data_IF_576686157680
#
_entry.id   IF_576686157680
#
_cell.length_a   1.000
_cell.length_b   1.000
_cell.length_c   1.000
_cell.angle_alpha   90.00
_cell.angle_beta   90.00
_cell.angle_gamma   90.00
#
_symmetry.space_group_name_H-M   'P 1'
#
loop_
_entity.id
_entity.type
_entity.pdbx_description
1 polymer ?
#
# COMPACT_ATOMS: atom_id res chain seq x y z
N UNK A 1 -6.01 -4.21 -15.65
CA UNK A 1 -5.03 -2.62 -14.55
C UNK A 1 -6.44 -3.72 -13.31
N UNK A 2 -5.76 -3.68 -12.26
CA UNK A 2 -6.53 -3.85 -10.98
C UNK A 2 -6.96 -2.82 -9.96
N UNK A 3 -7.87 -2.34 -10.07
CA UNK A 3 -8.55 -1.26 -9.13
C UNK A 3 -8.71 -2.12 -7.67
N UNK A 4 -7.64 -1.51 -6.98
CA UNK A 4 -7.64 -1.15 -4.87
C UNK A 4 -8.11 -0.33 -4.91
N UNK A 5 -9.60 -0.28 -4.15
CA UNK A 5 -10.58 0.38 -3.36
C UNK A 5 -9.67 1.07 -2.27
N UNK A 6 -9.03 2.07 -2.18
CA UNK A 6 -8.04 2.52 -1.29
C UNK A 6 -8.74 3.98 -0.76
N UNK A 7 -9.26 4.49 -0.12
CA UNK A 7 -9.48 5.69 0.86
C UNK A 7 -8.29 6.54 0.99
N UNK A 8 -8.80 8.14 0.80
CA UNK A 8 -7.70 8.86 0.87
C UNK A 8 -6.99 8.53 2.17
N UNK A 9 -7.73 8.63 2.99
CA UNK A 9 -6.49 7.97 4.72
C UNK A 9 -5.70 7.01 4.16
N UNK A 10 -6.53 5.94 3.72
CA UNK A 10 -5.59 4.41 3.79
C UNK A 10 -4.05 5.15 2.32
N UNK A 11 -4.81 5.65 1.34
CA UNK A 11 -3.42 6.00 1.06
C UNK A 11 -2.77 6.90 1.70
N UNK A 12 -2.77 7.52 2.34
CA UNK A 12 -1.79 8.75 3.22
C UNK A 12 -1.30 7.64 4.55
N UNK A 13 -1.84 6.89 4.64
CA UNK A 13 -1.10 5.75 5.50
C UNK A 13 -0.25 4.79 4.66
N UNK A 14 -0.73 4.03 3.61
CA UNK A 14 0.40 3.22 2.71
C UNK A 14 1.63 4.11 2.09
N UNK A 15 1.42 5.85 1.96
CA UNK A 15 2.28 6.82 2.36
C UNK A 15 3.74 6.72 3.17
N UNK A 16 3.05 6.42 4.59
CA UNK A 16 4.05 6.40 5.34
C UNK A 16 4.90 5.08 5.26
N UNK A 17 4.28 3.73 5.21
CA UNK A 17 5.34 2.68 4.92
C UNK A 17 5.88 2.54 4.16
N UNK A 18 6.24 3.29 2.88
CA UNK A 18 7.10 3.39 2.17
C UNK A 18 8.05 4.33 2.43
N UNK A 19 9.26 4.04 3.79
CA UNK A 19 10.22 4.82 4.43
C UNK A 19 11.53 3.98 3.85
N UNK A 20 11.55 3.57 3.30
CA UNK A 20 12.45 2.84 2.45
C UNK A 20 13.72 4.40 2.06
N UNK A 21 14.62 4.35 2.54
CA UNK A 21 15.61 5.36 2.21
C UNK A 21 16.12 5.04 0.59
N UNK A 22 15.97 3.85 0.52
CA UNK A 22 16.49 3.27 -1.14
C UNK A 22 15.46 3.73 -2.28
N UNK A 23 15.88 4.83 -2.81
CA UNK A 23 15.14 5.17 -4.36
C UNK A 23 15.03 4.24 -5.09
N UNK A 24 14.29 2.89 -5.19
CA UNK A 24 14.15 2.53 -6.17
C UNK A 24 12.88 2.87 -7.07
N UNK A 25 12.96 2.67 -9.03
CA UNK A 25 12.03 3.63 -9.22
C UNK A 25 10.78 3.16 -9.50
N UNK A 26 10.74 1.99 -9.39
CA UNK A 26 9.27 1.15 -8.99
C UNK A 26 8.70 2.17 -7.96
N UNK A 27 8.93 1.54 -6.95
CA UNK A 27 8.57 2.41 -6.03
C UNK A 27 8.28 3.58 -6.10
N UNK A 28 8.85 4.74 -6.42
CA UNK A 28 8.78 5.97 -7.09
C UNK A 28 7.40 6.63 -8.00
N UNK A 29 7.25 5.26 -9.15
CA UNK A 29 6.12 4.92 -9.92
C UNK A 29 4.99 4.71 -8.89
N UNK A 30 4.90 4.28 -7.70
CA UNK A 30 3.88 3.80 -6.84
C UNK A 30 3.46 5.38 -6.13
N UNK A 31 4.63 5.76 -5.66
CA UNK A 31 4.19 7.06 -4.33
C UNK A 31 3.80 8.31 -5.10
N UNK A 32 4.06 8.28 -7.19
CA UNK A 32 3.66 9.08 -7.73
C UNK A 32 2.09 8.96 -8.04
N UNK A 33 1.96 7.73 -8.33
CA UNK A 33 0.33 7.21 -8.51
C UNK A 33 -0.90 7.64 -7.46
N UNK A 34 0.07 6.87 -6.48
CA UNK A 34 -0.77 7.12 -4.68
C UNK A 34 -1.02 9.09 -4.71
N UNK A 35 -0.32 9.55 -4.50
CA UNK A 35 -0.05 11.19 -4.53
C UNK A 35 -0.97 11.75 -5.33
N UNK A 36 -1.30 11.24 -7.12
CA UNK A 36 -2.21 11.80 -7.94
C UNK A 36 -3.32 11.64 -7.87
N UNK A 37 -3.54 10.04 -7.10
CA UNK A 37 -5.16 9.69 -6.36
C UNK A 37 -5.51 10.51 -5.44
N UNK A 38 -4.39 11.28 -4.32
CA UNK A 38 -4.81 11.30 -3.32
C UNK A 38 -5.27 13.49 -3.69
N UNK A 39 -4.61 13.67 -4.68
CA UNK A 39 -5.10 15.15 -5.17
C UNK A 39 -5.84 15.01 -6.04
N UNK A 40 -6.14 14.34 -6.99
CA UNK A 40 -7.86 14.19 -7.41
C UNK A 40 -8.90 13.55 -6.67
N UNK A 41 -8.70 13.24 -5.49
CA UNK A 41 -9.49 12.52 -4.56
C UNK A 41 -10.46 11.40 -5.37
N UNK A 42 -9.73 10.29 -5.77
CA UNK A 42 -9.74 9.17 -6.58
C UNK A 42 -8.92 7.66 -6.00
N UNK A 43 -10.12 6.89 -7.07
CA UNK A 43 -8.83 5.66 -6.93
C UNK A 43 -8.11 5.57 -7.36
N UNK A 44 -6.96 5.11 -6.50
CA UNK A 44 -5.42 4.90 -7.37
C UNK A 44 -5.79 3.24 -8.39
N UNK A 45 -5.21 3.58 -9.68
CA UNK A 45 -5.17 2.37 -10.83
C UNK A 45 -3.84 1.87 -10.50
N UNK A 46 -3.56 0.96 -10.08
CA UNK A 46 -2.01 -0.06 -10.03
C UNK A 46 -2.14 -1.25 -10.96
N UNK A 47 -0.68 -1.23 -11.41
CA UNK A 47 -0.79 -2.59 -11.96
C UNK A 47 -0.81 -3.82 -10.85
N UNK A 48 -0.75 -5.08 -10.84
CA UNK A 48 -0.62 -6.48 -10.19
C UNK A 48 1.34 -6.35 -9.58
N UNK A 49 2.12 -6.06 -10.37
CA UNK A 49 3.39 -5.68 -9.41
C UNK A 49 3.38 -4.45 -8.85
N UNK A 50 2.47 -3.27 -8.91
CA UNK A 50 2.69 -2.41 -8.16
C UNK A 50 2.17 -2.48 -7.21
N UNK A 51 0.97 -3.28 -6.96
CA UNK A 51 0.01 -4.03 -6.01
C UNK A 51 0.92 -4.99 -5.19
N UNK A 52 2.33 -5.56 -5.73
CA UNK A 52 3.27 -6.05 -4.93
C UNK A 52 4.08 -5.45 -4.50
N UNK A 53 4.19 -4.43 -4.71
CA UNK A 53 5.34 -3.52 -4.24
C UNK A 53 4.27 -2.83 -3.05
N UNK A 54 3.25 -2.34 -2.47
CA UNK A 54 2.45 -1.92 -1.62
C UNK A 54 2.59 -3.41 -0.91
N UNK A 55 2.48 -4.59 -1.12
CA UNK A 55 2.76 -5.65 0.08
C UNK A 55 3.70 -5.56 0.71
N UNK A 56 4.92 -5.33 -0.37
CA UNK A 56 6.21 -5.58 0.44
C UNK A 56 6.40 -4.21 1.25
N UNK A 57 5.96 -3.23 1.00
CA UNK A 57 6.16 -1.96 2.27
C UNK A 57 5.50 -2.23 3.66
N UNK A 58 4.15 -3.24 3.13
CA UNK A 58 3.17 -3.44 4.42
C UNK A 58 4.53 -4.64 5.19
N UNK A 59 4.51 -5.55 4.50
CA UNK A 59 5.48 -6.32 4.98
C UNK A 59 7.03 -5.97 5.68
N UNK A 60 6.77 -5.37 5.08
CA UNK A 60 8.11 -4.13 6.26
C UNK A 60 7.88 -3.46 7.05
N UNK A 61 6.52 -2.67 7.14
CA UNK A 61 6.15 -1.75 7.80
C UNK A 61 5.24 -3.27 9.21
N UNK A 62 4.84 -4.02 9.07
CA UNK A 62 4.65 -5.44 10.17
C UNK A 62 5.88 -5.68 10.74
N UNK A 63 6.78 -6.21 9.77
CA UNK A 63 8.07 -6.34 10.69
C UNK A 63 8.93 -5.01 11.41
N UNK A 64 9.08 -4.28 11.26
CA UNK A 64 9.34 -3.31 12.05
C UNK A 64 7.94 -2.83 13.44
N UNK A 65 6.71 -2.73 12.48
CA UNK A 65 6.29 -1.94 13.85
C UNK A 65 5.43 -3.08 14.41
N UNK A 66 5.46 -3.98 14.51
CA UNK A 66 4.68 -4.81 15.40
C UNK A 66 5.59 -6.19 15.63
N UNK A 67 6.60 -6.39 14.95
CA UNK A 67 7.84 -7.73 15.39
C UNK A 67 7.42 -8.71 14.97
N UNK A 68 6.27 -8.93 14.08
CA UNK A 68 5.72 -10.01 13.38
C UNK A 68 4.52 -10.72 14.61
N UNK A 69 4.01 -9.92 15.35
CA UNK A 69 2.57 -9.74 15.53
C UNK A 69 1.47 -9.49 14.43
N UNK A 70 0.72 -9.81 15.40
CA UNK A 70 -1.40 -9.43 14.69
C UNK A 70 -1.40 -7.92 14.53
N UNK A 71 -2.00 -8.00 13.54
CA UNK A 71 -2.47 -6.07 13.45
C UNK A 71 -3.17 -5.87 14.39
N UNK A 72 -3.48 -5.20 15.36
CA UNK A 72 -4.33 -4.50 15.91
C UNK A 72 -4.66 -3.00 15.52
N UNK A 73 -4.43 -2.63 13.98
CA UNK A 73 -4.99 -1.32 13.42
C UNK A 73 -6.05 -1.22 12.63
N UNK A 74 -7.23 -1.30 12.59
CA UNK A 74 -8.02 -1.50 11.89
C UNK A 74 -7.90 -1.20 10.03
N UNK A 75 -7.59 -0.22 9.93
CA UNK A 75 -7.38 0.80 9.01
C UNK A 75 -5.74 -0.36 8.33
N UNK A 76 -4.86 -0.53 9.09
CA UNK A 76 -3.95 -1.23 8.54
C UNK A 76 -4.23 -3.08 7.83
N UNK A 77 -5.23 -3.10 8.80
CA UNK A 77 -5.64 -4.58 8.27
C UNK A 77 -6.94 -4.72 7.22
N UNK A 78 -7.68 -3.44 6.94
CA UNK A 78 -8.44 -3.20 5.98
C UNK A 78 -7.55 -3.23 4.87
N UNK A 79 -6.30 -2.46 4.54
CA UNK A 79 -5.51 -1.95 3.82
C UNK A 79 -4.76 -3.37 3.30
N UNK A 80 -4.64 -4.52 4.22
CA UNK A 80 -3.82 -5.73 3.72
C UNK A 80 -5.09 -6.46 3.35
N UNK A 81 -6.26 -6.66 3.88
CA UNK A 81 -6.78 -7.51 3.38
C UNK A 81 -7.59 -6.80 1.84
N UNK A 82 -7.39 -5.62 1.50
CA UNK A 82 -7.55 -5.46 -0.25
C UNK A 82 -6.34 -5.47 -0.98
N UNK A 83 -4.55 -5.13 -0.09
CA UNK A 83 -4.15 -5.81 -1.09
C UNK A 83 -3.94 -7.66 -1.32
N UNK A 84 -4.09 -8.04 -0.74
CA UNK A 84 -4.86 -9.60 -0.35
C UNK A 84 -5.32 -9.90 -1.65
N UNK A 85 -6.09 -9.48 -1.15
CA UNK A 85 -7.65 -9.71 -2.37
C UNK A 85 -7.20 -9.21 -3.53
N UNK A 86 -6.74 -8.00 -4.15
CA UNK A 86 -6.37 -7.41 -5.32
C UNK A 86 -4.94 -8.46 -5.65
N UNK A 87 -4.50 -9.31 -5.43
CA UNK A 87 -3.04 -10.17 -5.70
C UNK A 87 -3.74 -11.72 -5.51
N UNK A 88 -5.54 -11.80 -5.61
CA UNK A 88 -5.65 -13.48 -5.21
C UNK A 88 -5.32 -14.01 -4.73
N UNK A 89 -5.13 -13.61 -3.64
CA UNK A 89 -4.30 -14.37 -2.05
C UNK A 89 -5.54 -14.60 -1.39
N UNK A 90 -6.78 -14.59 -1.15
CA UNK A 90 -8.25 -14.93 -0.90
C UNK A 90 -8.12 -16.39 -0.84
#
# INVERSE_FOLDING_TARGET
MSDILLTNRQIRLLMTWSASRELFPDEERVRRKLKLALEENRTPTLSRIQIKILFAWAEQWWGSHYGGGEVVNPDEEAILRKIRAALGWD
#
